data_IF_544461233986
#
_entry.id   IF_544461233986
#
_cell.length_a   1.000
_cell.length_b   1.000
_cell.length_c   1.000
_cell.angle_alpha   90.00
_cell.angle_beta   90.00
_cell.angle_gamma   90.00
#
_symmetry.space_group_name_H-M   'P 1'
#
loop_
_entity.id
_entity.type
_entity.pdbx_description
1 polymer ?
#
# COMPACT_ATOMS: atom_id res chain seq x y z
N UNK A 1 -11.54 -16.01 6.41
CA UNK A 1 -10.40 -15.55 5.43
C UNK A 1 -9.21 -16.31 4.94
N UNK A 2 -9.40 -16.81 3.82
CA UNK A 2 -8.13 -17.94 3.22
C UNK A 2 -7.50 -17.37 2.24
N UNK A 3 -6.61 -16.76 1.79
CA UNK A 3 -5.82 -16.27 0.51
C UNK A 3 -5.21 -16.78 -0.26
N UNK A 4 -5.88 -17.47 -1.57
CA UNK A 4 -5.70 -18.56 -2.17
C UNK A 4 -4.77 -17.94 -3.53
N UNK A 5 -5.32 -16.46 -4.14
CA UNK A 5 -4.59 -16.04 -5.24
C UNK A 5 -4.01 -14.13 -4.90
N UNK A 6 -3.65 -14.03 -5.43
CA UNK A 6 -2.83 -12.67 -4.95
C UNK A 6 -1.87 -11.78 -6.70
N UNK A 7 -3.02 -11.22 -7.02
CA UNK A 7 -2.44 -10.73 -8.17
C UNK A 7 -2.66 -9.25 -8.19
N UNK A 8 -1.21 -8.67 -8.28
CA UNK A 8 -1.30 -7.28 -8.91
C UNK A 8 -1.50 -6.29 -10.09
N UNK A 9 -2.70 -5.37 -9.86
CA UNK A 9 -3.34 -4.73 -10.53
C UNK A 9 -2.41 -3.55 -10.99
N UNK A 10 -2.28 -2.63 -10.49
CA UNK A 10 -1.82 -1.28 -10.71
C UNK A 10 -1.08 -0.66 -9.41
N UNK A 11 -0.06 0.01 -9.78
CA UNK A 11 0.39 1.23 -9.07
C UNK A 11 0.71 2.56 -9.78
N UNK A 12 -0.39 3.59 -8.38
CA UNK A 12 -0.65 4.80 -9.08
C UNK A 12 0.18 5.65 -8.18
N UNK A 13 -0.22 6.87 -8.52
CA UNK A 13 0.84 7.91 -7.62
C UNK A 13 -0.60 8.86 -7.11
N UNK A 14 -1.72 8.73 -7.75
CA UNK A 14 -2.81 9.63 -7.42
C UNK A 14 -3.81 8.63 -7.23
N UNK A 15 -4.92 8.75 -6.29
CA UNK A 15 -6.21 7.91 -6.15
C UNK A 15 -7.59 7.99 -7.40
N UNK A 16 -6.88 9.07 -8.02
CA UNK A 16 -7.90 9.45 -9.05
C UNK A 16 -7.42 8.20 -10.35
N UNK A 17 -6.19 7.48 -10.46
CA UNK A 17 -6.01 6.59 -11.50
C UNK A 17 -5.92 5.23 -11.16
N UNK A 18 -6.42 4.85 -9.28
CA UNK A 18 -6.82 3.92 -8.95
C UNK A 18 -7.90 3.25 -9.87
N UNK A 19 -7.74 1.73 -10.21
CA UNK A 19 -9.01 0.96 -10.46
C UNK A 19 -10.41 1.24 -9.55
N UNK A 20 -11.64 1.33 -10.57
CA UNK A 20 -12.87 1.34 -10.18
C UNK A 20 -12.87 0.19 -8.99
N UNK A 21 -13.69 0.97 -8.00
CA UNK A 21 -14.12 0.28 -6.73
C UNK A 21 -15.23 -0.95 -7.22
N UNK A 22 -15.16 -1.77 -7.70
CA UNK A 22 -15.60 -3.19 -7.83
C UNK A 22 -15.91 -3.82 -6.85
N UNK A 23 -15.28 -4.16 -5.87
CA UNK A 23 -14.93 -4.87 -5.28
C UNK A 23 -14.29 -4.41 -3.72
N UNK A 24 -14.77 -4.96 -2.60
CA UNK A 24 -15.02 -4.73 -0.89
C UNK A 24 -13.09 -4.49 -1.22
N UNK A 25 -12.50 -3.36 -0.64
CA UNK A 25 -11.19 -3.10 -0.65
C UNK A 25 -10.55 -2.63 0.81
N UNK A 26 -9.48 -3.32 1.13
CA UNK A 26 -8.84 -3.37 2.17
C UNK A 26 -7.22 -2.77 2.20
N UNK A 27 -7.30 -0.97 2.85
CA UNK A 27 -5.90 -0.68 2.86
C UNK A 27 -5.41 -0.89 4.13
N UNK A 28 -3.79 -1.00 3.52
CA UNK A 28 -2.81 -1.02 4.60
C UNK A 28 -1.84 0.05 4.73
N UNK A 29 -2.35 0.79 5.76
CA UNK A 29 -1.35 1.95 6.05
C UNK A 29 -0.26 1.90 7.14
N UNK A 30 0.78 2.25 7.53
CA UNK A 30 1.57 2.35 8.63
C UNK A 30 2.78 3.42 8.54
N UNK A 31 3.75 3.60 9.56
CA UNK A 31 4.44 4.68 9.43
C UNK A 31 5.80 3.09 8.50
N UNK A 32 6.63 3.92 7.65
CA UNK A 32 7.47 3.78 7.01
C UNK A 32 8.86 2.65 7.62
N UNK A 33 8.98 1.29 7.19
CA UNK A 33 10.09 0.34 7.46
C UNK A 33 9.21 -0.69 8.85
N UNK A 34 8.08 -0.05 9.08
CA UNK A 34 7.46 -0.52 10.15
C UNK A 34 6.76 -2.36 9.87
N UNK A 35 7.12 -2.49 8.58
CA UNK A 35 7.32 -4.36 8.36
C UNK A 35 5.62 -4.61 7.66
N UNK A 36 4.77 -3.52 7.06
CA UNK A 36 3.93 -3.34 6.61
C UNK A 36 4.08 -4.28 4.54
N UNK A 37 5.30 -4.20 4.28
CA UNK A 37 5.17 -5.01 3.31
C UNK A 37 5.49 -6.41 3.38
N UNK A 38 6.19 -6.68 4.43
CA UNK A 38 6.25 -8.10 5.24
C UNK A 38 5.30 -8.69 5.52
N UNK A 39 4.59 -8.14 6.18
CA UNK A 39 2.84 -8.86 6.67
C UNK A 39 2.42 -9.13 5.51
N UNK A 40 2.16 -7.82 4.31
CA UNK A 40 1.39 -8.21 3.15
C UNK A 40 1.73 -9.59 2.63
N UNK A 41 3.55 -9.75 2.27
CA UNK A 41 3.99 -10.66 1.85
C UNK A 41 3.72 -12.26 3.06
N UNK A 42 3.44 -12.17 3.92
CA UNK A 42 2.89 -13.10 4.55
C UNK A 42 1.56 -13.23 4.56
N UNK A 43 0.45 -12.40 4.13
CA UNK A 43 -0.84 -12.88 3.89
C UNK A 43 -0.75 -13.56 2.50
N UNK A 44 -0.40 -13.10 1.79
CA UNK A 44 -0.10 -13.30 0.30
C UNK A 44 0.30 -14.82 0.16
N UNK A 45 1.36 -14.81 0.85
CA UNK A 45 2.23 -16.49 0.67
C UNK A 45 3.33 -15.69 -0.27
N UNK A 46 3.31 -14.97 -0.78
CA UNK A 46 4.16 -14.04 -2.15
C UNK A 46 5.51 -13.50 -1.33
N UNK A 47 6.58 -13.95 -1.99
CA UNK A 47 7.60 -13.55 -1.12
C UNK A 47 8.33 -12.51 -1.87
N UNK A 48 7.29 -11.99 -3.06
CA UNK A 48 8.28 -10.59 -3.59
C UNK A 48 6.43 -9.36 -3.95
N UNK A 49 5.25 -9.63 -3.81
CA UNK A 49 4.33 -9.19 -4.20
C UNK A 49 4.68 -7.78 -3.80
N UNK A 50 4.33 -7.12 -2.53
CA UNK A 50 4.87 -6.11 -1.99
C UNK A 50 6.09 -5.47 -2.46
N UNK A 51 6.89 -4.86 -3.05
CA UNK A 51 8.40 -4.47 -2.68
C UNK A 51 8.66 -3.68 -1.85
N UNK A 52 9.25 -4.05 -1.35
CA UNK A 52 9.90 -3.29 -0.09
C UNK A 52 10.95 -2.60 -1.45
N UNK A 53 10.81 -1.33 -0.83
CA UNK A 53 11.55 -0.39 -1.93
C UNK A 53 12.47 -0.09 -1.17
N UNK A 54 13.61 -0.29 -0.67
CA UNK A 54 15.19 0.32 0.63
C UNK A 54 15.21 1.30 0.35
N UNK A 55 15.04 2.39 -1.15
CA UNK A 55 15.09 3.81 -1.14
C UNK A 55 14.24 4.29 -0.57
N UNK A 56 14.11 5.22 0.23
CA UNK A 56 13.23 6.12 1.07
C UNK A 56 12.93 7.53 0.39
N UNK A 57 11.55 7.59 0.23
CA UNK A 57 11.67 9.18 -0.43
C UNK A 57 10.44 9.70 -1.52
N UNK A 58 10.81 9.01 -2.38
CA UNK A 58 10.72 9.91 -3.92
C UNK A 58 8.91 9.78 -4.36
N UNK A 59 8.50 8.52 -3.92
CA UNK A 59 7.44 8.05 -4.99
C UNK A 59 6.67 7.61 -3.72
N UNK A 60 5.45 8.17 -3.37
CA UNK A 60 4.50 7.60 -2.95
C UNK A 60 3.36 6.84 -3.53
N UNK A 61 3.30 5.33 -3.55
CA UNK A 61 2.58 4.33 -4.88
C UNK A 61 1.70 4.19 -3.98
N UNK A 62 0.40 3.85 -4.23
CA UNK A 62 -0.53 3.07 -3.68
C UNK A 62 -0.21 1.56 -4.95
N UNK A 63 -0.29 0.39 -4.16
CA UNK A 63 -0.66 -0.81 -5.05
C UNK A 63 -1.45 -1.51 -4.69
N UNK A 64 -2.38 -1.78 -5.83
CA UNK A 64 -3.43 -2.87 -5.89
C UNK A 64 -3.11 -3.64 -6.12
N UNK A 65 -3.63 -4.90 -5.31
CA UNK A 65 -3.70 -6.16 -5.66
C UNK A 65 -5.13 -6.94 -5.69
N UNK A 66 -5.44 -7.47 -6.61
CA UNK A 66 -6.62 -8.48 -6.42
C UNK A 66 -6.89 -9.89 -5.83
N UNK A 67 -7.04 -10.21 -4.95
CA UNK A 67 -7.12 -11.34 -4.39
C UNK A 67 -8.35 -12.26 -4.17
N UNK A 68 -8.11 -13.69 -4.51
CA UNK A 68 -9.28 -14.54 -4.45
C UNK A 68 -10.44 -14.13 -6.04
N UNK A 69 -9.90 -13.50 -6.73
CA UNK A 69 -10.45 -13.32 -8.09
C UNK A 69 -11.77 -14.02 -8.84
N UNK A 70 -12.02 -15.84 -8.66
CA UNK A 70 -12.47 -17.03 -8.89
C UNK A 70 -13.85 -16.80 -8.09
N UNK A 71 -13.53 -16.90 -6.42
CA UNK A 71 -14.25 -17.40 -5.94
C UNK A 71 -14.63 -16.42 -4.81
N UNK A 72 -14.14 -15.66 -4.15
CA UNK A 72 -14.49 -14.59 -3.65
C UNK A 72 -13.83 -12.93 -3.49
N UNK A 73 -13.71 -12.34 -4.39
CA UNK A 73 -12.83 -11.23 -4.92
C UNK A 73 -12.09 -9.79 -4.18
N UNK A 74 -11.83 -9.24 -3.61
CA UNK A 74 -11.33 -8.47 -3.15
C UNK A 74 -10.28 -7.40 -3.44
N UNK A 75 -10.06 -6.27 -2.80
CA UNK A 75 -8.85 -5.71 -3.20
C UNK A 75 -8.10 -5.58 -1.56
N UNK A 76 -6.32 -5.96 -2.10
CA UNK A 76 -5.74 -5.84 -1.53
C UNK A 76 -4.83 -4.11 -1.29
N UNK A 77 -4.76 -3.05 -0.66
CA UNK A 77 -4.36 -1.91 -1.13
C UNK A 77 -3.14 -1.42 -0.01
N UNK A 78 -2.10 -1.25 -0.48
CA UNK A 78 -0.85 -1.13 -0.02
C UNK A 78 -0.85 0.88 -0.30
N UNK A 79 -0.98 1.14 1.11
CA UNK A 79 -1.02 2.64 0.84
C UNK A 79 0.65 2.64 1.52
N UNK A 80 1.23 4.42 0.94
CA UNK A 80 2.31 4.68 0.92
C UNK A 80 2.63 5.06 2.84
N UNK A 81 4.06 4.36 3.31
CA UNK A 81 4.11 4.52 4.96
C UNK A 81 4.35 6.22 5.01
N UNK A 82 3.56 6.55 6.37
CA UNK A 82 3.89 8.02 6.35
C UNK A 82 5.15 7.63 7.80
N UNK A 83 5.63 8.89 7.36
CA UNK A 83 6.79 9.45 8.63
C UNK A 83 8.44 9.27 8.42
N UNK A 84 8.83 8.41 7.21
CA UNK A 84 9.86 8.34 6.74
C UNK A 84 10.23 9.15 5.16
N UNK A 85 9.93 10.31 5.43
CA UNK A 85 10.24 11.32 4.24
C UNK A 85 11.70 11.74 5.22
N UNK A 86 12.74 11.62 4.37
CA UNK A 86 13.75 12.72 4.56
C UNK A 86 13.42 14.39 4.35
N UNK A 87 12.36 14.95 4.91
CA UNK A 87 11.13 15.32 4.39
C UNK A 87 12.59 17.04 4.83
N UNK A 88 12.59 17.95 3.67
CA UNK A 88 12.70 19.18 4.16
C UNK A 88 11.99 19.71 5.33
N UNK A 89 12.34 20.86 6.04
CA UNK A 89 10.98 21.46 6.87
C UNK A 89 10.24 21.72 6.52
N UNK A 90 9.95 22.11 5.37
CA UNK A 90 8.68 22.47 4.51
C UNK A 90 7.24 21.39 5.04
N UNK A 91 7.66 20.25 4.40
CA UNK A 91 6.66 19.26 4.54
C UNK A 91 6.58 18.61 5.65
N UNK A 92 7.34 18.60 6.34
CA UNK A 92 6.94 18.17 8.19
C UNK A 92 5.85 19.37 9.13
N UNK A 93 5.45 20.81 8.38
CA UNK A 93 4.89 21.27 9.23
C UNK A 93 2.80 21.02 8.87
N UNK A 94 3.14 20.56 7.32
CA UNK A 94 1.69 20.10 6.78
C UNK A 94 1.22 19.12 7.80
N UNK A 95 1.82 17.92 8.28
CA UNK A 95 1.57 17.11 9.04
C UNK A 95 1.16 17.07 9.97
N UNK A 96 2.30 18.06 10.55
CA UNK A 96 1.64 18.21 12.51
C UNK A 96 0.26 19.26 12.47
N UNK A 97 -0.22 20.03 11.29
CA UNK A 97 -1.48 20.86 11.36
C UNK A 97 -2.59 19.83 11.12
N UNK A 98 -2.06 18.90 10.52
CA UNK A 98 -3.31 17.62 10.10
C UNK A 98 -3.66 16.76 11.37
N UNK A 99 -2.86 16.71 12.48
CA UNK A 99 -2.81 15.59 13.31
C UNK A 99 -2.94 16.67 14.84
N UNK A 100 -3.39 17.69 14.42
CA UNK A 100 -4.03 18.42 16.05
C UNK A 100 -5.41 19.01 16.51
#
# INVERSE_FOLDING_TARGET
>A
MIIHTADFVVSNTRPELCPEPTYPEYAFIGRSNVGKSSLINMLTGRKSLAKTSGRPGKTQLINHFLINEKNDPWYLVDLPGYGYAKTSKKEQVKWSEFTR
#
